data_IF_957202020098
#
_entry.id   IF_957202020098
#
_cell.length_a   1.000
_cell.length_b   1.000
_cell.length_c   1.000
_cell.angle_alpha   90.00
_cell.angle_beta   90.00
_cell.angle_gamma   90.00
#
_symmetry.space_group_name_H-M   'P 1'
#
loop_
_entity.id
_entity.type
_entity.pdbx_description
1 polymer ?
#
# COMPACT_ATOMS: atom_id res chain seq x y z
N UNK A 1 15.91 -17.69 1.42
CA UNK A 1 14.78 -18.44 2.21
C UNK A 1 13.60 -18.58 1.59
N UNK A 2 13.14 -17.71 0.97
CA UNK A 2 11.40 -17.57 0.90
C UNK A 2 11.77 -18.37 -0.45
N UNK A 3 12.22 -18.39 -1.73
CA UNK A 3 12.56 -19.24 -2.33
C UNK A 3 13.08 -21.04 -2.15
N UNK A 4 13.68 -21.22 -1.23
CA UNK A 4 13.33 -22.16 -0.56
C UNK A 4 11.99 -22.91 -0.11
N UNK A 5 11.60 -22.13 0.99
CA UNK A 5 10.01 -21.69 1.09
C UNK A 5 9.31 -22.73 0.17
N UNK A 6 9.39 -21.87 -0.93
CA UNK A 6 8.36 -22.52 -1.99
C UNK A 6 8.88 -23.30 -2.27
N UNK A 7 9.93 -24.49 -2.71
CA UNK A 7 10.45 -25.15 -3.05
C UNK A 7 10.15 -26.42 -1.96
N UNK A 8 10.08 -26.26 -0.86
CA UNK A 8 9.75 -27.26 0.13
C UNK A 8 8.32 -27.73 0.23
N UNK A 9 7.50 -26.28 0.11
CA UNK A 9 6.00 -26.34 0.31
C UNK A 9 5.42 -27.02 -1.07
N UNK A 10 5.97 -27.44 -2.16
CA UNK A 10 5.22 -27.26 -3.72
C UNK A 10 5.02 -25.61 -3.96
N UNK A 11 5.33 -25.49 -5.17
CA UNK A 11 4.96 -24.31 -5.81
C UNK A 11 2.98 -24.24 -6.20
N UNK A 12 2.27 -25.27 -5.71
CA UNK A 12 1.15 -25.31 -5.72
C UNK A 12 0.65 -24.71 -4.66
N UNK A 13 1.19 -24.24 -3.25
CA UNK A 13 0.74 -23.88 -2.26
C UNK A 13 1.77 -22.64 -2.32
N UNK A 14 2.08 -22.07 -2.88
CA UNK A 14 2.28 -20.62 -2.43
C UNK A 14 2.39 -19.83 -3.90
N UNK A 15 1.96 -18.74 -3.76
CA UNK A 15 1.91 -17.19 -4.60
C UNK A 15 2.89 -16.30 -4.08
N UNK A 16 3.76 -16.10 -5.55
CA UNK A 16 4.60 -15.13 -5.34
C UNK A 16 3.85 -13.61 -6.05
N UNK A 17 3.54 -12.98 -4.81
CA UNK A 17 3.07 -11.31 -5.64
C UNK A 17 4.23 -10.13 -5.60
N UNK A 18 4.61 -9.65 -6.60
CA UNK A 18 5.25 -8.77 -6.47
C UNK A 18 4.92 -7.34 -6.86
N UNK A 19 4.94 -6.63 -5.73
CA UNK A 19 5.00 -5.20 -5.77
C UNK A 19 5.87 -4.41 -6.57
N UNK A 20 5.57 -3.64 -7.46
CA UNK A 20 6.39 -2.70 -7.97
C UNK A 20 5.80 -1.74 -8.52
N UNK A 21 6.61 -0.41 -8.76
CA UNK A 21 5.89 0.67 -9.36
C UNK A 21 5.99 0.99 -10.63
N UNK A 22 5.07 1.47 -11.07
CA UNK A 22 4.54 1.57 -12.78
C UNK A 22 4.38 3.59 -12.82
N UNK A 23 6.05 3.98 -12.89
CA UNK A 23 6.20 5.22 -12.69
C UNK A 23 5.59 6.09 -14.14
N UNK A 24 4.51 6.94 -13.35
CA UNK A 24 4.17 8.26 -14.83
C UNK A 24 5.05 9.22 -14.83
N UNK A 25 5.34 9.65 -16.03
CA UNK A 25 6.59 10.77 -16.21
C UNK A 25 5.67 12.22 -16.63
N UNK A 26 5.46 13.11 -16.51
CA UNK A 26 5.10 14.22 -16.11
C UNK A 26 5.36 14.91 -17.32
N UNK A 27 7.01 14.92 -17.76
CA UNK A 27 6.96 15.82 -18.86
C UNK A 27 6.77 15.33 -20.18
N UNK A 28 6.62 13.41 -19.99
CA UNK A 28 5.88 13.06 -21.40
C UNK A 28 4.60 12.38 -21.62
N UNK A 29 4.20 12.75 -20.32
CA UNK A 29 2.71 12.42 -20.04
C UNK A 29 2.46 10.89 -20.57
N UNK A 30 3.34 10.38 -19.64
CA UNK A 30 3.09 8.81 -20.23
C UNK A 30 3.62 7.55 -18.97
N UNK A 31 3.05 6.62 -18.86
CA UNK A 31 3.55 5.40 -18.25
C UNK A 31 4.81 4.84 -18.28
N UNK A 32 5.62 4.61 -17.75
CA UNK A 32 6.65 3.92 -18.01
C UNK A 32 7.20 2.36 -17.66
N UNK A 33 6.57 1.27 -18.41
CA UNK A 33 6.75 -0.20 -18.15
C UNK A 33 8.07 -0.70 -18.20
N UNK A 34 9.18 0.39 -18.12
CA UNK A 34 11.06 -0.09 -18.03
C UNK A 34 10.92 -0.56 -16.60
N UNK A 35 10.67 0.16 -15.91
CA UNK A 35 11.04 0.34 -14.31
C UNK A 35 10.47 -1.33 -13.72
N UNK A 36 9.31 -1.59 -14.22
CA UNK A 36 8.32 -2.55 -13.93
C UNK A 36 9.21 -3.90 -14.28
N UNK A 37 9.45 -3.77 -15.47
CA UNK A 37 10.24 -4.93 -16.70
C UNK A 37 11.70 -5.31 -15.92
N UNK A 38 12.34 -4.21 -15.23
CA UNK A 38 13.19 -4.24 -14.67
C UNK A 38 13.23 -4.84 -13.53
N UNK A 39 12.51 -4.64 -12.55
CA UNK A 39 12.40 -5.13 -11.16
C UNK A 39 11.97 -6.34 -11.12
N UNK A 40 11.10 -7.14 -12.03
CA UNK A 40 10.77 -8.62 -12.67
C UNK A 40 12.06 -9.08 -12.91
N UNK A 41 12.88 -8.82 -13.97
CA UNK A 41 14.27 -9.79 -13.93
C UNK A 41 15.23 -9.63 -12.81
N UNK A 42 15.17 -8.29 -11.94
CA UNK A 42 16.05 -8.68 -10.79
C UNK A 42 15.79 -9.98 -10.13
N UNK A 43 13.87 -9.75 -9.98
CA UNK A 43 13.28 -11.00 -8.99
C UNK A 43 14.05 -12.51 -9.80
N UNK A 44 13.56 -12.57 -11.24
CA UNK A 44 13.69 -13.87 -12.13
C UNK A 44 15.17 -14.35 -12.04
N UNK A 45 16.06 -13.21 -11.74
CA UNK A 45 17.45 -13.54 -11.46
C UNK A 45 18.15 -14.64 -10.08
N UNK A 46 17.14 -14.16 -9.02
CA UNK A 46 17.61 -14.82 -8.17
C UNK A 46 16.81 -16.30 -7.49
N UNK A 47 15.75 -16.40 -8.94
CA UNK A 47 15.06 -17.79 -9.01
C UNK A 47 13.23 -17.96 -8.50
N UNK A 48 12.78 -16.45 -8.68
CA UNK A 48 11.47 -16.42 -8.42
C UNK A 48 10.66 -15.84 -9.46
N UNK A 49 9.68 -16.67 -9.98
CA UNK A 49 8.87 -16.36 -10.78
C UNK A 49 7.78 -15.82 -10.18
N UNK A 50 7.47 -14.66 -10.53
CA UNK A 50 6.08 -13.93 -9.62
C UNK A 50 4.68 -14.73 -10.73
N UNK A 51 3.94 -15.02 -9.33
CA UNK A 51 2.64 -14.94 -10.16
C UNK A 51 1.80 -13.79 -10.49
N UNK A 52 1.50 -12.90 -9.63
CA UNK A 52 0.81 -11.73 -9.65
C UNK A 52 1.96 -10.09 -9.66
N UNK A 53 1.40 -9.90 -10.23
CA UNK A 53 1.94 -7.99 -10.06
C UNK A 53 1.28 -7.26 -9.76
N UNK A 54 1.34 -6.61 -8.74
CA UNK A 54 0.66 -5.49 -8.22
C UNK A 54 1.49 -4.07 -8.21
N UNK A 55 1.38 -3.30 -9.60
CA UNK A 55 1.39 -2.00 -10.25
C UNK A 55 0.93 -0.60 -9.11
N UNK A 56 2.12 -0.62 -8.38
CA UNK A 56 2.04 1.19 -8.45
C UNK A 56 2.20 2.24 -8.69
N UNK A 57 0.78 2.91 -8.99
CA UNK A 57 0.91 3.50 -10.18
C UNK A 57 0.12 5.47 -9.62
N UNK A 58 0.49 6.28 -9.85
CA UNK A 58 -0.50 7.43 -9.93
C UNK A 58 -1.66 7.80 -10.61
N UNK A 59 -1.43 7.11 -11.66
CA UNK A 59 -2.51 7.41 -13.01
C UNK A 59 -2.96 5.95 -12.97
N UNK A 60 -4.05 6.15 -13.74
CA UNK A 60 -4.99 4.61 -14.64
C UNK A 60 -4.29 3.80 -15.46
N UNK A 61 -3.92 2.13 -15.03
CA UNK A 61 -3.13 1.55 -16.09
C UNK A 61 -4.00 0.99 -17.08
N UNK A 62 -3.82 1.52 -18.27
CA UNK A 62 -5.18 1.30 -19.36
C UNK A 62 -4.34 -0.36 -19.72
N UNK A 63 -5.54 -0.77 -20.19
CA UNK A 63 -5.72 -2.53 -20.65
C UNK A 63 -4.06 -3.17 -21.34
N UNK A 64 -4.02 -2.34 -22.64
CA UNK A 64 -2.79 -2.25 -23.78
C UNK A 64 -1.57 -2.18 -22.51
N UNK A 65 -1.42 -1.54 -21.83
CA UNK A 65 -0.28 -1.34 -20.78
C UNK A 65 -0.30 -2.98 -19.70
N UNK A 66 -1.22 -3.55 -19.10
CA UNK A 66 -1.45 -4.16 -18.28
C UNK A 66 -0.98 -5.53 -19.19
N UNK A 67 -1.23 -6.00 -20.58
CA UNK A 67 -1.31 -6.74 -21.45
C UNK A 67 0.26 -6.59 -21.79
N UNK A 68 0.97 -5.64 -22.08
CA UNK A 68 2.20 -5.15 -22.36
C UNK A 68 3.46 -5.61 -21.23
N UNK A 69 3.05 -5.36 -19.93
CA UNK A 69 3.80 -5.48 -18.88
C UNK A 69 3.45 -7.00 -18.69
N UNK A 70 2.29 -7.59 -18.83
CA UNK A 70 2.58 -9.34 -18.34
C UNK A 70 3.06 -9.95 -19.49
N UNK A 71 3.18 -9.45 -20.88
CA UNK A 71 3.87 -10.30 -21.80
C UNK A 71 5.26 -10.23 -21.36
N UNK A 72 5.53 -8.83 -21.17
CA UNK A 72 7.34 -8.72 -20.58
C UNK A 72 7.76 -9.12 -19.69
N UNK A 73 7.09 -9.68 -18.49
CA UNK A 73 7.16 -10.21 -16.92
C UNK A 73 6.68 -11.94 -17.36
N UNK A 74 6.03 -12.04 -18.07
CA UNK A 74 5.84 -13.65 -18.13
C UNK A 74 4.89 -13.84 -16.71
N UNK A 75 3.80 -13.10 -16.95
CA UNK A 75 2.62 -12.92 -15.80
C UNK A 75 1.16 -12.66 -16.68
N UNK A 76 0.53 -13.28 -16.76
CA UNK A 76 -1.50 -13.18 -17.17
C UNK A 76 -2.15 -11.98 -17.13
N UNK A 77 -1.94 -11.20 -17.57
CA UNK A 77 -2.54 -9.67 -18.47
C UNK A 77 -3.89 -9.81 -16.90
N UNK A 78 -4.34 -10.78 -16.57
CA UNK A 78 -5.82 -10.89 -15.47
C UNK A 78 -4.74 -10.85 -14.16
N UNK A 79 -3.70 -11.33 -13.64
CA UNK A 79 -2.29 -11.82 -12.74
C UNK A 79 -1.84 -9.79 -12.47
N UNK A 80 -2.25 -8.72 -13.44
CA UNK A 80 -1.58 -7.92 -13.18
C UNK A 80 -2.57 -6.66 -12.55
N UNK A 81 -2.43 -6.27 -11.22
CA UNK A 81 -3.29 -5.62 -10.68
C UNK A 81 -2.75 -3.60 -10.60
N UNK A 82 -3.68 -2.98 -10.54
CA UNK A 82 -3.14 -1.88 -10.60
C UNK A 82 -3.45 -1.54 -9.11
N UNK A 83 -2.65 -0.90 -8.46
CA UNK A 83 -2.89 0.16 -7.18
C UNK A 83 -2.37 1.34 -7.42
N UNK A 84 -3.91 2.09 -7.15
CA UNK A 84 -3.04 3.36 -7.10
C UNK A 84 -2.82 4.32 -6.04
N UNK A 85 -2.30 5.49 -6.20
CA UNK A 85 -2.24 6.13 -5.13
C UNK A 85 -3.50 6.23 -4.37
N UNK A 86 -4.37 6.35 -3.05
CA UNK A 86 -5.08 5.91 -2.36
C UNK A 86 -4.92 7.46 -1.99
N UNK A 87 -5.88 8.69 -1.43
CA UNK A 87 -6.51 9.62 -0.38
C UNK A 87 -5.81 9.19 1.10
N UNK A 88 -5.97 7.78 1.64
CA UNK A 88 -5.76 7.38 2.67
C UNK A 88 -5.54 5.57 2.24
N UNK A 89 -4.64 5.32 2.91
CA UNK A 89 -3.86 4.16 2.72
C UNK A 89 -5.19 2.68 3.54
N UNK A 90 -5.93 3.25 4.52
CA UNK A 90 -7.44 2.15 4.49
C UNK A 90 -8.51 2.16 3.40
N UNK A 91 -8.01 2.91 2.22
CA UNK A 91 -8.66 2.59 1.21
C UNK A 91 -8.41 1.95 0.67
N UNK A 92 -7.46 1.06 0.56
CA UNK A 92 -6.23 0.58 -0.22
C UNK A 92 -6.63 -0.96 -0.10
N UNK A 93 -7.09 -1.78 0.98
CA UNK A 93 -7.83 -2.85 0.61
C UNK A 93 -8.93 -2.57 -0.01
N UNK A 94 -9.99 -2.34 -0.04
CA UNK A 94 -11.35 -1.80 -1.17
C UNK A 94 -10.63 -1.81 -2.63
N UNK A 95 -9.80 -1.17 -2.71
CA UNK A 95 -9.05 -0.96 -4.35
C UNK A 95 -8.50 -2.27 -4.59
N UNK A 96 -7.87 -2.76 -4.11
CA UNK A 96 -7.39 -4.06 -4.14
C UNK A 96 -8.64 -5.46 -4.52
N UNK A 97 -9.24 -5.31 -3.75
CA UNK A 97 -10.59 -6.30 -3.84
C UNK A 97 -11.40 -5.67 -5.16
N UNK A 98 -11.56 -4.71 -5.28
CA UNK A 98 -12.44 -4.02 -6.45
C UNK A 98 -11.73 -4.50 -7.61
N UNK A 99 -10.37 -4.42 -7.45
CA UNK A 99 -9.76 -4.91 -8.53
C UNK A 99 -9.38 -6.41 -9.10
N UNK A 100 -9.74 -6.86 -8.11
CA UNK A 100 -9.90 -8.62 -8.35
C UNK A 100 -8.56 -9.62 -7.38
N UNK A 101 -7.76 -8.64 -6.76
CA UNK A 101 -6.71 -9.70 -6.10
C UNK A 101 -7.06 -10.40 -5.30
N UNK A 102 -8.22 -10.30 -4.55
CA UNK A 102 -8.21 -11.89 -3.71
C UNK A 102 -8.85 -12.98 -4.15
N UNK A 103 -9.00 -12.80 -5.49
CA UNK A 103 -10.15 -13.93 -6.53
C UNK A 103 -8.87 -14.19 -7.01
N UNK A 104 -7.70 -13.88 -7.88
CA UNK A 104 -7.08 -13.90 -8.08
C UNK A 104 -5.71 -14.69 -7.63
N UNK A 105 -5.48 -14.15 -6.56
CA UNK A 105 -4.62 -15.46 -5.14
C UNK A 105 -5.37 -16.29 -4.61
N UNK A 106 -7.03 -16.49 -4.69
CA UNK A 106 -7.78 -17.60 -4.60
C UNK A 106 -7.88 -18.95 -5.35
N UNK A 107 -7.69 -18.46 -6.84
CA UNK A 107 -7.53 -18.84 -8.09
C UNK A 107 -5.96 -19.68 -8.38
N UNK A 108 -4.48 -19.15 -7.94
CA UNK A 108 -3.79 -19.81 -7.96
C UNK A 108 -3.58 -20.65 -6.78
N UNK A 109 -4.04 -20.25 -5.58
CA UNK A 109 -3.68 -21.16 -4.69
C UNK A 109 -4.92 -22.47 -4.60
N UNK A 110 -5.94 -22.26 -5.58
CA UNK A 110 -7.15 -23.42 -5.51
C UNK A 110 -7.72 -23.69 -4.15
N UNK A 111 -8.34 -22.50 -3.83
CA UNK A 111 -9.13 -22.09 -2.88
C UNK A 111 -10.43 -21.88 -3.39
N UNK A 112 -11.31 -22.18 -2.64
CA UNK A 112 -12.97 -21.44 -2.98
C UNK A 112 -13.27 -20.28 -1.79
N UNK A 113 -13.21 -18.98 -2.45
CA UNK A 113 -13.32 -18.01 -1.72
C UNK A 113 -15.16 -17.38 -1.66
N UNK A 114 -15.06 -16.93 -0.86
CA UNK A 114 -16.51 -16.24 -0.70
C UNK A 114 -16.42 -14.81 -1.06
N UNK A 115 -17.59 -13.86 -1.46
CA UNK A 115 -17.41 -12.75 -1.15
C UNK A 115 -17.30 -12.07 0.24
N UNK A 116 -15.85 -11.25 0.31
CA UNK A 116 -15.63 -10.55 1.63
C UNK A 116 -17.20 -9.51 2.35
N UNK A 117 -17.33 -9.48 3.06
CA UNK A 117 -18.27 -8.63 3.99
C UNK A 117 -17.27 -7.72 4.28
N UNK A 118 -17.21 -6.61 3.46
CA UNK A 118 -16.09 -5.25 3.64
C UNK A 118 -17.01 -3.86 4.56
N UNK A 119 -18.64 -4.18 4.63
CA UNK A 119 -19.33 -3.56 5.27
C UNK A 119 -18.70 -2.49 5.97
N UNK A 120 -17.99 -3.00 7.73
CA UNK A 120 -17.63 -2.45 8.57
C UNK A 120 -16.60 -1.39 8.29
N UNK A 121 -15.43 -1.88 7.15
CA UNK A 121 -14.49 -1.21 6.71
C UNK A 121 -14.90 -0.22 5.89
N UNK A 122 -16.01 -0.86 4.92
CA UNK A 122 -16.50 0.65 4.33
C UNK A 122 -17.15 1.48 5.39
N UNK A 123 -18.05 1.33 6.59
CA UNK A 123 -18.12 2.37 7.46
C UNK A 123 -17.01 2.74 8.03
N UNK A 124 -16.21 2.61 8.31
CA UNK A 124 -14.76 3.28 9.44
C UNK A 124 -14.33 4.15 7.80
N UNK A 125 -14.09 3.89 6.55
CA UNK A 125 -13.69 4.81 5.74
C UNK A 125 -14.42 6.00 5.53
N UNK A 126 -15.81 5.60 5.72
CA UNK A 126 -17.01 7.08 5.72
C UNK A 126 -16.73 7.79 6.95
N UNK A 127 -16.11 7.24 8.10
CA UNK A 127 -15.95 7.85 9.63
C UNK A 127 -14.69 8.82 9.51
N UNK A 128 -13.45 7.87 8.65
CA UNK A 128 -12.76 9.42 7.84
C UNK A 128 -12.76 10.07 7.41
N UNK A 129 -13.18 10.32 6.43
CA UNK A 129 -13.98 10.79 5.73
C UNK A 129 -14.58 12.19 6.01
N UNK A 130 -14.88 12.23 7.02
CA UNK A 130 -16.72 12.74 7.50
C UNK A 130 -16.05 13.65 8.82
N UNK A 131 -14.89 13.49 9.05
CA UNK A 131 -13.91 14.02 10.38
C UNK A 131 -14.37 15.78 10.20
N UNK A 132 -15.36 16.58 10.86
CA UNK A 132 -15.36 17.78 10.67
C UNK A 132 -15.14 19.00 12.31
N UNK A 133 -14.05 17.97 13.27
CA UNK A 133 -13.54 18.10 14.18
C UNK A 133 -12.07 18.51 13.66
N UNK A 134 -11.06 19.14 14.10
CA UNK A 134 -9.55 19.41 14.26
C UNK A 134 -9.54 19.39 15.52
N UNK A 135 -8.14 18.55 15.84
CA UNK A 135 -7.63 18.01 17.43
C UNK A 135 -5.94 18.11 16.83
N UNK A 136 -5.27 19.08 17.40
CA UNK A 136 -3.92 19.33 17.86
C UNK A 136 -3.14 18.43 18.90
N UNK A 137 -2.73 17.58 18.49
CA UNK A 137 -1.94 16.70 19.58
C UNK A 137 0.07 17.28 19.62
N UNK A 138 0.57 17.46 20.33
CA UNK A 138 2.16 17.56 20.71
C UNK A 138 2.51 16.23 21.05
N UNK A 139 3.35 15.70 19.98
CA UNK A 139 4.14 14.40 20.11
C UNK A 139 5.39 14.84 20.78
N UNK A 140 5.97 14.54 21.93
CA UNK A 140 7.25 15.13 22.80
C UNK A 140 7.95 14.01 22.77
N UNK A 141 9.13 13.75 21.73
CA UNK A 141 10.05 12.90 22.08
C UNK A 141 11.35 13.17 21.36
N UNK A 142 12.20 11.94 21.42
CA UNK A 142 13.42 12.18 20.18
C UNK A 142 13.35 11.68 19.01
N UNK A 143 14.28 12.11 18.16
CA UNK A 143 14.24 11.55 16.57
C UNK A 143 12.56 11.61 15.89
N UNK A 144 12.21 12.84 16.32
CA UNK A 144 10.90 13.21 15.70
C UNK A 144 10.66 13.72 14.34
N UNK A 145 12.37 14.10 13.86
CA UNK A 145 12.57 14.11 12.49
C UNK A 145 12.28 12.75 11.74
N UNK A 146 12.59 11.49 12.67
CA UNK A 146 12.30 10.68 11.93
C UNK A 146 10.63 9.97 11.99
N UNK A 147 9.73 10.25 11.78
CA UNK A 147 8.46 10.36 11.42
C UNK A 147 7.78 8.88 11.98
N UNK A 148 9.03 8.22 10.99
CA UNK A 148 8.52 6.12 11.35
C UNK A 148 8.90 5.92 12.48
N UNK A 149 9.46 6.48 13.69
CA UNK A 149 10.33 5.81 14.97
C UNK A 149 8.67 6.40 15.62
N UNK A 150 7.48 6.90 15.31
CA UNK A 150 6.61 6.78 16.30
C UNK A 150 5.68 6.73 15.54
N UNK A 151 5.51 5.88 13.87
CA UNK A 151 4.60 5.34 13.55
C UNK A 151 3.39 5.01 14.02
N UNK A 152 3.56 3.68 14.99
CA UNK A 152 2.36 3.05 15.85
C UNK A 152 1.56 3.77 16.57
N UNK A 153 2.29 5.40 17.66
CA UNK A 153 1.52 5.98 17.95
C UNK A 153 1.15 6.88 17.07
N UNK A 154 1.47 7.52 16.15
CA UNK A 154 0.91 8.29 15.30
C UNK A 154 -0.67 7.54 14.77
N UNK A 155 -0.17 6.70 14.15
CA UNK A 155 -1.93 5.57 14.01
C UNK A 155 -2.89 5.38 14.94
N UNK A 156 -2.51 5.38 16.57
CA UNK A 156 -3.20 5.04 17.18
C UNK A 156 -3.67 6.51 17.57
N UNK A 157 -3.07 7.37 17.06
CA UNK A 157 -3.67 8.85 17.52
C UNK A 157 -4.70 8.95 16.95
N UNK A 158 -4.51 8.61 15.35
CA UNK A 158 -5.11 9.06 14.15
C UNK A 158 -6.45 8.28 14.17
N UNK A 159 -6.40 7.05 14.80
CA UNK A 159 -7.41 5.74 15.00
C UNK A 159 -8.35 6.39 16.09
N UNK A 160 -7.86 7.08 17.38
CA UNK A 160 -8.74 7.86 17.84
C UNK A 160 -9.22 8.69 17.39
N UNK A 161 -9.01 9.67 16.69
CA UNK A 161 -9.50 10.49 15.88
C UNK A 161 -10.79 10.08 15.23
N UNK A 162 -10.23 9.36 14.44
CA UNK A 162 -11.67 8.53 13.73
C UNK A 162 -12.94 8.12 13.79
N UNK A 163 -12.47 7.34 15.77
CA UNK A 163 -13.34 6.98 16.33
C UNK A 163 -14.59 8.09 16.70
N UNK A 164 -13.81 9.50 17.21
CA UNK A 164 -14.66 10.89 17.74
C UNK A 164 -14.65 11.73 16.53
N UNK A 165 -14.62 11.45 15.29
CA UNK A 165 -15.10 12.59 14.22
C UNK A 165 -14.39 13.12 14.14
N UNK A 166 -13.01 13.78 14.39
CA UNK A 166 -11.44 13.83 14.38
C UNK A 166 -10.57 14.10 13.35
N UNK A 167 -10.16 15.18 12.99
CA UNK A 167 -9.15 15.06 11.96
C UNK A 167 -8.06 15.37 13.13
N UNK A 168 -6.93 14.61 13.47
CA UNK A 168 -5.62 14.56 14.35
C UNK A 168 -4.52 15.03 13.80
N UNK A 169 -3.86 16.71 13.99
CA UNK A 169 -3.00 17.16 13.47
C UNK A 169 -2.14 16.93 14.37
N UNK A 170 -0.68 16.10 13.98
CA UNK A 170 0.29 16.00 14.89
C UNK A 170 1.49 16.89 14.45
N UNK A 171 1.18 17.77 15.64
CA UNK A 171 2.64 18.58 16.13
C UNK A 171 4.18 17.84 16.91
N UNK A 172 4.95 17.80 15.86
CA UNK A 172 6.07 16.95 15.96
C UNK A 172 7.31 17.77 17.27
N UNK A 173 7.62 17.57 18.32
CA UNK A 173 8.20 18.74 19.32
C UNK A 173 9.61 17.76 19.19
N UNK A 174 10.98 18.66 19.18
CA UNK A 174 11.95 17.37 20.15
C UNK A 174 12.18 17.62 20.95
N UNK A 175 12.15 16.68 22.09
CA UNK A 175 12.44 16.99 23.36
C UNK A 175 13.47 17.49 23.89
N UNK A 176 14.67 17.57 23.13
CA UNK A 176 15.85 17.85 23.19
C UNK A 176 15.95 20.28 23.65
N UNK A 177 14.74 20.51 22.35
CA UNK A 177 15.22 21.73 22.39
C UNK A 177 13.83 22.60 23.37
N UNK A 178 13.32 21.34 24.20
CA UNK A 178 12.35 21.96 25.50
C UNK A 178 13.21 22.76 25.74
N UNK A 179 12.67 24.03 26.41
CA UNK A 179 12.86 25.08 28.16
C UNK A 179 11.45 25.30 28.10
N UNK A 180 11.42 26.34 29.40
CA UNK A 180 10.17 26.97 30.26
C UNK A 180 9.89 28.15 29.06
N UNK A 181 10.76 28.69 28.06
CA UNK A 181 10.13 29.59 27.23
C UNK A 181 9.60 29.12 25.86
N UNK A 182 9.76 27.98 25.27
CA UNK A 182 9.11 26.81 24.02
C UNK A 182 8.15 26.61 24.61
N UNK A 183 7.90 25.98 25.80
CA UNK A 183 6.61 25.37 26.27
C UNK A 183 5.65 26.60 26.53
N UNK A 184 5.83 27.94 26.81
CA UNK A 184 4.77 28.60 26.83
C UNK A 184 4.64 29.21 25.27
N UNK A 185 5.22 28.74 24.52
CA UNK A 185 4.89 29.29 22.84
C UNK A 185 3.87 28.15 22.37
N UNK A 186 3.61 26.69 23.14
CA UNK A 186 3.02 25.91 22.57
C UNK A 186 1.65 25.60 22.50
#
# INVERSE_FOLDING_TARGET
>A
AIRQASIELGRENSVFIHVCLLPYISGSKELKSKPTQHSVKELLSIGIQPNILVLRSEMEIPEDMKQKIGLFCNVRAEDVIQNLTAPSLYEVPLWLEKEGLADVVCHHLKLECRQPDLKEWQEMIGRVHSCNKKVTIGLVGKYVELEDAYLSVAEALRHGGFENSAEVDIKWIQSENLNENTVAEM
#
